data_IF_123867494819
#
_entry.id   IF_123867494819
#
_cell.length_a   1.000
_cell.length_b   1.000
_cell.length_c   1.000
_cell.angle_alpha   90.00
_cell.angle_beta   90.00
_cell.angle_gamma   90.00
#
_symmetry.space_group_name_H-M   'P 1'
#
loop_
_entity.id
_entity.type
_entity.pdbx_description
1 polymer ?
#
# COMPACT_ATOMS: atom_id res chain seq x y z
N UNK A 1 -29.23 -44.38 -51.46
CA UNK A 1 -29.81 -44.20 -50.33
C UNK A 1 -28.13 -44.35 -49.36
N UNK A 2 -26.95 -43.06 -49.45
CA UNK A 2 -26.18 -43.37 -48.16
C UNK A 2 -26.13 -41.85 -47.98
N UNK A 3 -26.55 -41.93 -46.58
CA UNK A 3 -26.39 -40.88 -45.88
C UNK A 3 -24.62 -40.70 -45.40
N UNK A 4 -24.56 -39.51 -45.48
CA UNK A 4 -23.33 -39.42 -44.80
C UNK A 4 -23.73 -38.54 -43.22
N UNK A 5 -23.01 -39.00 -41.85
CA UNK A 5 -23.39 -38.33 -40.81
C UNK A 5 -22.20 -37.74 -40.61
N UNK A 6 -21.82 -36.34 -40.80
CA UNK A 6 -21.04 -35.23 -40.28
C UNK A 6 -20.99 -35.37 -38.62
N UNK A 7 -20.05 -35.96 -37.42
CA UNK A 7 -19.89 -35.77 -36.43
C UNK A 7 -19.21 -34.74 -35.69
N UNK A 8 -20.07 -33.83 -35.80
CA UNK A 8 -19.14 -32.78 -34.86
C UNK A 8 -18.76 -32.23 -33.36
N UNK A 9 -17.88 -32.60 -32.94
CA UNK A 9 -17.21 -33.00 -31.66
C UNK A 9 -17.11 -31.80 -31.06
N UNK A 10 -17.89 -31.36 -29.94
CA UNK A 10 -17.55 -29.96 -29.18
C UNK A 10 -16.83 -29.87 -28.41
N UNK A 11 -15.88 -29.49 -28.51
CA UNK A 11 -14.88 -29.62 -27.11
C UNK A 11 -15.35 -28.21 -26.15
N UNK A 12 -15.88 -28.62 -25.11
CA UNK A 12 -16.07 -28.09 -23.96
C UNK A 12 -14.69 -27.69 -23.26
N UNK A 13 -14.00 -26.49 -23.31
CA UNK A 13 -12.85 -26.35 -22.67
C UNK A 13 -12.99 -25.86 -20.96
N UNK A 14 -12.88 -26.87 -20.39
CA UNK A 14 -12.98 -26.50 -18.95
C UNK A 14 -12.03 -25.29 -18.59
N UNK A 15 -12.31 -24.22 -17.70
CA UNK A 15 -11.48 -23.11 -17.46
C UNK A 15 -11.21 -23.55 -16.06
N UNK A 16 -10.44 -24.33 -15.45
CA UNK A 16 -9.85 -24.93 -13.81
C UNK A 16 -9.57 -23.29 -13.41
N UNK A 17 -10.39 -23.05 -12.67
CA UNK A 17 -9.86 -22.01 -12.22
C UNK A 17 -8.92 -22.35 -10.78
N UNK A 18 -7.63 -22.27 -10.90
CA UNK A 18 -6.87 -22.41 -10.07
C UNK A 18 -6.66 -21.26 -8.91
N UNK A 19 -7.38 -22.27 -7.89
CA UNK A 19 -7.47 -20.75 -6.65
C UNK A 19 -6.21 -20.48 -6.13
N UNK A 20 -6.31 -19.02 -5.83
CA UNK A 20 -5.07 -18.66 -5.31
C UNK A 20 -4.97 -18.61 -3.95
N UNK A 21 -3.66 -19.78 -3.26
CA UNK A 21 -3.41 -20.39 -2.24
C UNK A 21 -2.36 -19.57 -1.66
N UNK A 22 -3.21 -19.04 -0.58
CA UNK A 22 -2.86 -17.80 0.58
C UNK A 22 -2.23 -19.00 1.05
N UNK A 23 -0.47 -18.27 1.75
CA UNK A 23 0.23 -19.29 1.96
C UNK A 23 -0.09 -19.37 3.55
N UNK A 24 -0.34 -21.02 4.34
CA UNK A 24 -0.14 -21.10 5.22
C UNK A 24 0.24 -20.86 6.67
N UNK A 25 -0.24 -20.62 7.74
CA UNK A 25 0.43 -19.48 9.11
C UNK A 25 1.53 -19.83 9.48
N UNK A 26 2.19 -21.04 8.99
CA UNK A 26 3.51 -21.20 9.34
C UNK A 26 4.50 -21.30 8.52
N UNK A 27 4.38 -20.95 7.14
CA UNK A 27 5.62 -20.05 6.25
C UNK A 27 6.44 -18.89 6.45
N UNK A 28 7.63 -19.10 6.95
CA UNK A 28 8.16 -17.94 7.10
C UNK A 28 8.16 -17.18 5.20
N UNK A 29 7.26 -15.92 5.70
CA UNK A 29 7.72 -14.89 4.65
C UNK A 29 9.00 -14.92 4.58
N UNK A 30 9.41 -15.48 2.71
CA UNK A 30 11.25 -14.48 2.91
C UNK A 30 10.97 -13.52 2.08
N UNK A 31 11.99 -12.86 2.51
CA UNK A 31 12.10 -11.56 1.74
C UNK A 31 13.22 -11.62 1.17
N UNK A 32 13.75 -11.32 -0.17
CA UNK A 32 14.70 -10.88 -1.40
C UNK A 32 15.28 -9.97 -1.19
N UNK A 33 15.05 -8.97 0.06
CA UNK A 33 15.19 -7.49 0.05
C UNK A 33 15.65 -7.60 1.57
N UNK A 34 16.33 -6.76 2.32
CA UNK A 34 16.43 -6.11 3.83
C UNK A 34 15.08 -5.76 3.87
N UNK A 35 14.72 -6.54 5.16
CA UNK A 35 13.24 -6.43 5.91
C UNK A 35 13.66 -6.27 7.13
N UNK A 36 12.74 -5.76 8.03
CA UNK A 36 12.84 -5.98 9.25
C UNK A 36 11.14 -6.24 9.64
N UNK A 37 11.08 -7.03 10.55
CA UNK A 37 9.58 -7.45 10.98
C UNK A 37 9.30 -6.72 12.25
N UNK A 38 7.92 -6.54 12.80
CA UNK A 38 7.42 -5.41 13.87
C UNK A 38 8.70 -6.20 15.31
N UNK A 39 8.57 -7.42 15.40
CA UNK A 39 9.25 -7.65 16.32
C UNK A 39 11.10 -7.52 16.51
N UNK A 40 11.47 -7.10 15.32
CA UNK A 40 12.53 -7.22 15.36
C UNK A 40 12.87 -5.06 15.79
N UNK A 41 12.37 -4.42 15.07
CA UNK A 41 12.50 -3.40 15.46
C UNK A 41 11.71 -2.34 17.02
N UNK A 42 10.82 -3.81 17.42
CA UNK A 42 10.68 -3.65 18.85
C UNK A 42 9.40 -2.89 18.93
N UNK A 43 8.44 -2.91 17.82
CA UNK A 43 6.92 -2.65 17.72
C UNK A 43 6.23 -2.66 19.42
N UNK A 44 5.63 -2.47 19.35
CA UNK A 44 4.21 -2.09 20.41
C UNK A 44 3.56 -3.26 20.14
N UNK A 45 2.59 -3.95 20.65
CA UNK A 45 1.40 -4.42 20.42
C UNK A 45 0.41 -3.28 19.56
N UNK A 46 -0.26 -4.13 18.31
CA UNK A 46 -1.59 -3.33 18.27
C UNK A 46 -3.23 -3.38 18.96
N UNK A 47 -3.45 -2.09 19.63
CA UNK A 47 -4.34 -2.07 20.55
C UNK A 47 -5.89 -3.06 19.39
N UNK A 48 -5.98 -2.93 18.59
CA UNK A 48 -6.92 -3.74 17.69
C UNK A 48 -6.54 -3.78 16.37
N UNK A 49 -6.83 -4.79 15.41
CA UNK A 49 -6.79 -5.25 14.21
C UNK A 49 -8.07 -5.09 13.33
N UNK A 50 -7.71 -4.82 12.13
CA UNK A 50 -9.11 -4.88 11.05
C UNK A 50 -8.06 -5.39 9.82
N UNK A 51 -9.21 -6.95 9.41
CA UNK A 51 -8.64 -6.99 8.39
C UNK A 51 -8.99 -5.89 6.80
N UNK A 52 -7.75 -6.34 5.93
CA UNK A 52 -7.54 -5.47 4.96
C UNK A 52 -7.54 -6.96 3.80
N UNK A 53 -9.16 -6.64 2.92
CA UNK A 53 -9.68 -6.83 1.86
C UNK A 53 -8.11 -7.32 0.71
N UNK A 54 -7.71 -8.78 0.49
CA UNK A 54 -6.94 -8.96 -0.81
C UNK A 54 -7.33 -9.54 -1.85
N UNK A 55 -6.67 -9.18 -3.11
CA UNK A 55 -5.95 -8.23 -3.34
C UNK A 55 -6.32 -6.98 -3.46
N UNK A 56 -5.24 -5.95 -3.11
CA UNK A 56 -5.78 -4.73 -2.53
C UNK A 56 -5.26 -3.67 -4.39
N UNK A 57 -6.15 -2.88 -4.72
CA UNK A 57 -6.02 -2.50 -6.11
C UNK A 57 -5.47 -0.85 -5.97
N UNK A 58 -4.51 -0.86 -5.29
CA UNK A 58 -4.19 0.64 -4.85
C UNK A 58 -3.04 0.41 -3.53
N UNK A 59 -1.39 1.01 -4.34
CA UNK A 59 -0.28 1.42 -3.15
C UNK A 59 -0.40 2.93 -2.95
N UNK A 60 -0.25 3.41 -2.01
CA UNK A 60 -0.20 4.53 -1.48
C UNK A 60 1.02 5.25 -1.11
N UNK A 61 1.84 5.91 -1.59
CA UNK A 61 2.94 6.00 -1.17
C UNK A 61 3.53 7.58 -0.11
N UNK A 62 3.92 7.63 0.73
CA UNK A 62 3.92 8.32 1.70
C UNK A 62 5.59 8.67 1.74
N UNK A 63 5.55 10.65 2.50
CA UNK A 63 6.91 10.50 3.52
C UNK A 63 6.46 10.91 4.94
N UNK A 64 7.17 10.45 5.39
CA UNK A 64 7.04 10.46 6.98
C UNK A 64 7.32 12.17 7.53
N UNK A 65 7.83 13.21 6.91
CA UNK A 65 8.28 14.71 6.88
C UNK A 65 8.89 14.42 8.20
N UNK A 66 8.34 14.36 9.02
CA UNK A 66 8.93 13.92 11.02
C UNK A 66 8.52 12.44 11.04
N UNK A 67 9.31 11.93 11.78
CA UNK A 67 11.10 11.75 11.40
C UNK A 67 11.77 11.95 10.22
N UNK A 68 12.47 12.59 10.33
CA UNK A 68 13.66 13.07 9.65
C UNK A 68 14.36 11.49 8.61
N UNK A 69 15.00 11.75 7.45
CA UNK A 69 15.25 10.80 7.29
C UNK A 69 16.68 9.76 7.65
N UNK A 70 16.54 8.72 7.68
CA UNK A 70 17.55 8.15 8.96
C UNK A 70 17.93 6.81 8.20
N UNK A 71 19.45 6.58 8.12
CA UNK A 71 20.48 6.09 7.75
C UNK A 71 21.31 4.95 8.41
N UNK A 72 21.16 4.91 9.29
CA UNK A 72 21.43 3.52 10.28
C UNK A 72 20.29 2.64 11.23
N UNK A 73 20.41 1.65 10.88
CA UNK A 73 19.54 0.93 11.56
C UNK A 73 18.60 0.79 12.92
N UNK A 74 19.17 1.73 13.51
CA UNK A 74 19.09 2.05 14.97
C UNK A 74 18.56 3.18 15.20
N UNK A 75 18.55 3.98 13.92
CA UNK A 75 17.72 5.37 13.51
C UNK A 75 16.81 5.08 13.18
N UNK A 76 16.67 3.85 12.35
CA UNK A 76 15.21 3.84 11.28
C UNK A 76 14.23 2.96 12.02
N UNK A 77 14.74 1.83 13.14
CA UNK A 77 13.72 1.55 13.96
C UNK A 77 13.55 2.46 15.10
N UNK A 78 14.29 3.22 15.57
CA UNK A 78 13.88 4.94 16.02
C UNK A 78 12.28 5.67 15.60
N UNK A 79 12.89 5.64 14.64
CA UNK A 79 11.89 6.50 13.24
C UNK A 79 10.71 5.89 13.75
N UNK A 80 10.06 4.17 13.92
CA UNK A 80 9.47 3.55 13.34
C UNK A 80 8.60 3.68 14.75
N UNK A 81 9.47 3.13 16.13
CA UNK A 81 9.12 3.96 17.51
C UNK A 81 8.52 5.00 17.66
N UNK A 82 8.76 6.05 17.38
CA UNK A 82 8.47 7.47 17.01
C UNK A 82 7.29 7.38 16.58
N UNK A 83 6.95 7.06 15.39
CA UNK A 83 5.70 7.27 14.40
C UNK A 83 4.52 6.42 15.08
N UNK A 84 5.31 5.41 15.84
CA UNK A 84 4.13 4.10 16.37
C UNK A 84 3.56 4.82 17.31
N UNK A 85 4.64 5.55 18.28
CA UNK A 85 4.01 6.43 19.56
C UNK A 85 3.18 7.66 19.07
N UNK A 86 3.46 8.62 18.59
CA UNK A 86 2.73 9.67 18.03
C UNK A 86 1.41 9.16 17.07
N UNK A 87 1.20 8.15 16.64
CA UNK A 87 -0.10 7.70 16.33
C UNK A 87 -1.13 6.65 17.16
N UNK A 88 -0.45 6.10 18.11
CA UNK A 88 -1.15 5.68 18.75
C UNK A 88 -1.46 6.61 20.06
N UNK A 89 -0.33 7.17 20.86
CA UNK A 89 -0.96 8.06 21.88
C UNK A 89 -1.35 9.19 21.80
N UNK A 90 -0.64 10.02 20.65
CA UNK A 90 -1.55 11.50 20.44
C UNK A 90 -2.30 11.44 19.68
N UNK A 91 -2.67 10.27 18.18
CA UNK A 91 -3.78 10.01 17.80
C UNK A 91 -4.91 9.17 18.28
N UNK A 92 -4.54 8.45 19.03
CA UNK A 92 -5.50 7.24 19.26
C UNK A 92 -5.78 6.24 18.45
N UNK A 93 -4.44 5.96 17.74
CA UNK A 93 -4.70 5.02 16.47
C UNK A 93 -4.57 3.42 17.20
N UNK A 94 -5.03 2.53 16.74
CA UNK A 94 -4.73 1.41 16.85
C UNK A 94 -2.84 0.62 16.98
N UNK A 95 -2.67 1.41 15.98
CA UNK A 95 -0.75 1.16 15.71
C UNK A 95 -0.20 2.55 14.99
N UNK A 96 0.45 1.85 14.39
CA UNK A 96 1.52 3.22 13.54
C UNK A 96 0.50 2.90 11.89
N UNK A 97 0.24 4.26 11.00
CA UNK A 97 -0.49 4.38 10.22
C UNK A 97 -0.14 3.53 9.26
N UNK A 98 0.93 3.35 8.76
CA UNK A 98 1.37 2.95 7.38
C UNK A 98 1.23 0.93 7.36
N UNK A 99 1.09 0.70 6.12
CA UNK A 99 1.40 -0.72 6.34
C UNK A 99 2.76 -1.13 6.29
N UNK A 100 3.61 -0.44 5.72
CA UNK A 100 4.87 -1.01 5.80
C UNK A 100 5.83 0.93 5.49
N UNK A 101 6.92 0.82 5.90
CA UNK A 101 8.32 1.80 5.91
C UNK A 101 9.05 1.15 5.07
N UNK A 102 9.94 2.51 5.06
CA UNK A 102 11.23 2.03 4.17
C UNK A 102 12.48 3.15 4.56
N UNK A 103 13.58 3.00 5.57
CA UNK A 103 14.35 3.56 5.72
C UNK A 103 15.31 4.12 4.46
N UNK A 104 16.28 5.30 5.35
CA UNK A 104 17.30 5.97 3.68
C UNK A 104 18.44 4.87 3.70
N UNK A 105 18.97 3.93 4.38
CA UNK A 105 19.51 2.59 3.98
C UNK A 105 19.24 1.94 3.61
N UNK A 106 17.64 1.88 2.69
CA UNK A 106 17.47 0.92 1.76
C UNK A 106 16.93 -0.65 2.47
N UNK A 107 16.34 -0.44 3.56
CA UNK A 107 15.29 -1.38 4.38
C UNK A 107 14.05 -0.99 5.02
N UNK A 108 13.26 -2.12 4.50
CA UNK A 108 11.37 -1.96 4.45
C UNK A 108 11.58 -2.80 5.81
N UNK A 109 10.72 -2.33 6.77
CA UNK A 109 10.29 -2.12 7.91
C UNK A 109 8.78 -2.35 8.03
N UNK A 110 8.14 -3.62 8.41
CA UNK A 110 7.14 -4.32 9.25
C UNK A 110 6.06 -2.98 9.92
N UNK A 111 5.03 -2.49 9.44
CA UNK A 111 3.83 -1.60 9.69
C UNK A 111 2.79 -2.49 10.45
N UNK A 112 2.07 -2.24 9.91
CA UNK A 112 0.76 -2.88 9.76
C UNK A 112 0.65 -4.23 9.35
N UNK A 113 1.45 -4.13 8.12
CA UNK A 113 1.94 -5.69 7.03
C UNK A 113 0.61 -5.67 6.14
N UNK A 114 0.50 -6.70 5.62
CA UNK A 114 -0.18 -6.88 4.12
C UNK A 114 -1.64 -6.66 4.47
N UNK A 115 -2.15 -7.76 5.68
CA UNK A 115 -3.55 -8.33 5.67
C UNK A 115 -4.24 -7.35 6.44
N UNK A 116 -3.59 -6.30 7.31
CA UNK A 116 -4.01 -5.13 8.06
C UNK A 116 -4.55 -4.22 7.66
N UNK A 117 -5.47 -3.30 8.06
CA UNK A 117 -6.33 -2.12 7.31
C UNK A 117 -5.05 -1.42 7.77
N UNK A 118 -4.85 -0.09 7.21
CA UNK A 118 -3.67 0.84 7.55
C UNK A 118 -5.03 1.89 8.06
N UNK A 119 -3.78 2.73 8.26
CA UNK A 119 -5.02 4.55 8.66
C UNK A 119 -3.80 5.47 7.97
N UNK A 120 -3.04 5.14 7.41
CA UNK A 120 -2.63 6.11 6.51
C UNK A 120 -3.07 7.37 5.73
N UNK A 121 -4.63 6.99 4.74
CA UNK A 121 -5.63 7.81 4.16
C UNK A 121 -6.67 7.37 4.45
N UNK A 122 -7.74 8.19 5.18
CA UNK A 122 -8.78 8.37 4.96
C UNK A 122 -9.63 7.59 3.33
N UNK A 123 -10.73 6.75 3.44
CA UNK A 123 -11.02 5.76 2.53
C UNK A 123 -10.46 5.04 1.46
N UNK A 124 -9.39 5.43 1.63
CA UNK A 124 -8.15 4.07 0.57
C UNK A 124 -7.31 3.42 1.62
N UNK A 125 -7.78 3.22 3.16
CA UNK A 125 -7.18 2.36 3.96
C UNK A 125 -7.66 0.90 3.90
N UNK A 126 -8.93 1.19 3.29
CA UNK A 126 -9.62 -0.65 3.34
C UNK A 126 -9.53 -1.30 1.69
N UNK A 127 -8.85 -0.35 1.18
CA UNK A 127 -8.40 -0.58 -0.14
C UNK A 127 -6.98 -0.48 -0.80
N UNK A 128 -5.92 -0.48 -0.09
CA UNK A 128 -4.69 -0.70 -0.35
C UNK A 128 -3.72 -0.62 0.62
N UNK A 129 -2.36 -0.67 0.30
CA UNK A 129 -1.32 -0.70 0.92
C UNK A 129 -0.77 0.69 0.94
N UNK A 130 -0.44 1.46 2.24
CA UNK A 130 0.32 2.38 2.58
C UNK A 130 2.00 1.95 2.33
N UNK A 131 2.91 2.79 1.93
CA UNK A 131 4.05 2.69 2.11
C UNK A 131 4.82 4.32 2.62
N UNK A 132 5.34 4.41 3.60
CA UNK A 132 6.01 5.61 4.00
C UNK A 132 7.40 5.11 3.69
N UNK A 133 8.30 6.27 3.01
CA UNK A 133 9.30 6.80 2.57
C UNK A 133 10.35 7.56 4.00
N UNK A 134 10.60 7.13 5.01
CA UNK A 134 10.87 7.73 5.91
C UNK A 134 12.04 8.95 5.47
N UNK A 135 11.67 10.22 5.90
CA UNK A 135 12.01 11.62 5.43
C UNK A 135 11.50 12.49 5.56
N UNK A 136 12.07 13.68 5.07
CA UNK A 136 11.05 14.65 4.34
C UNK A 136 11.74 15.07 2.29
N UNK A 137 10.71 14.48 1.70
CA UNK A 137 10.89 14.32 0.22
C UNK A 137 10.41 15.51 -0.84
N UNK A 138 10.53 16.69 -0.01
CA UNK A 138 9.49 17.85 -0.28
C UNK A 138 10.78 18.11 -1.44
N UNK A 139 12.23 18.43 -1.19
CA UNK A 139 12.74 19.48 -1.83
C UNK A 139 13.95 18.51 -2.35
N UNK A 140 14.13 17.03 -1.52
CA UNK A 140 15.21 16.37 -2.33
C UNK A 140 14.68 14.47 -2.63
N UNK A 141 15.35 13.95 -3.44
CA UNK A 141 14.57 12.73 -3.45
C UNK A 141 15.19 11.22 -2.32
N UNK A 142 14.28 10.87 -2.41
CA UNK A 142 15.42 9.94 -1.45
C UNK A 142 16.17 9.36 -2.03
N UNK A 143 17.30 8.44 -1.64
CA UNK A 143 18.11 7.60 -1.93
C UNK A 143 18.24 6.61 -2.31
N UNK A 144 18.61 5.96 -3.45
CA UNK A 144 18.40 5.15 -4.89
C UNK A 144 18.06 3.99 -4.00
N UNK A 145 18.70 3.44 -2.66
CA UNK A 145 18.23 2.43 -2.14
C UNK A 145 17.22 2.63 -1.49
N UNK A 146 16.74 3.30 -0.75
CA UNK A 146 14.97 3.38 -0.24
C UNK A 146 13.87 3.34 -1.48
N UNK A 147 14.16 4.07 -3.03
CA UNK A 147 13.35 3.67 -3.50
C UNK A 147 13.31 2.37 -4.10
N UNK A 148 14.95 1.81 -4.41
CA UNK A 148 14.75 0.42 -4.81
C UNK A 148 14.03 -0.28 -3.69
N UNK A 149 14.31 -0.57 -2.48
CA UNK A 149 13.71 -1.20 -1.32
C UNK A 149 12.26 -1.27 -1.68
N UNK A 150 11.62 -0.15 -1.61
CA UNK A 150 9.82 0.45 -1.72
C UNK A 150 9.80 -0.42 -3.10
N UNK A 151 10.40 -0.72 -4.32
CA UNK A 151 9.83 -0.99 -5.49
C UNK A 151 9.77 -2.65 -5.31
N UNK A 152 11.04 -2.80 -4.41
CA UNK A 152 10.61 -4.53 -4.05
C UNK A 152 10.07 -5.07 -3.32
N UNK A 153 9.74 -4.35 -2.48
CA UNK A 153 8.05 -4.49 -1.39
C UNK A 153 6.80 -4.72 -2.21
N UNK A 154 6.86 -3.73 -3.21
CA UNK A 154 5.65 -3.15 -3.92
C UNK A 154 5.30 -4.87 -4.79
N UNK A 155 7.17 -5.05 -5.52
CA UNK A 155 6.39 -6.60 -6.65
C UNK A 155 6.44 -7.32 -5.64
N UNK A 156 7.12 -7.83 -4.74
CA UNK A 156 6.77 -9.15 -3.66
C UNK A 156 5.24 -9.04 -3.20
N UNK A 157 4.61 -7.84 -2.86
CA UNK A 157 3.25 -7.92 -2.87
C UNK A 157 2.33 -8.43 -3.69
N UNK A 158 2.74 -7.67 -4.89
CA UNK A 158 1.62 -8.41 -6.32
C UNK A 158 2.30 -10.01 -6.10
N UNK A 159 3.71 -10.48 -6.05
CA UNK A 159 4.22 -12.03 -6.17
C UNK A 159 3.39 -12.94 -5.02
N UNK A 160 2.94 -12.19 -3.98
CA UNK A 160 2.22 -12.89 -2.86
C UNK A 160 1.13 -13.15 -3.17
N UNK A 161 0.17 -12.34 -3.96
CA UNK A 161 -1.29 -12.15 -3.72
C UNK A 161 -1.97 -11.31 -2.97
N UNK A 162 -1.13 -10.14 -2.29
CA UNK A 162 -1.79 -9.13 -1.52
C UNK A 162 -2.18 -7.84 -2.32
N UNK A 163 -1.19 -7.54 -3.48
CA UNK A 163 -1.27 -6.47 -4.39
C UNK A 163 -2.03 -6.98 -5.99
N UNK A 164 -2.76 -6.49 -6.61
CA UNK A 164 -3.20 -7.12 -7.63
C UNK A 164 -1.93 -6.42 -8.59
N UNK A 165 -2.04 -7.79 -9.84
CA UNK A 165 -1.29 -7.39 -10.37
C UNK A 165 -1.15 -6.03 -11.49
N UNK A 166 -2.39 -5.39 -11.82
CA UNK A 166 -3.11 -4.51 -12.13
C UNK A 166 -2.99 -3.09 -11.45
N UNK A 167 -2.42 -2.84 -10.11
CA UNK A 167 -2.75 -2.14 -9.47
C UNK A 167 -2.38 -0.58 -9.96
N UNK A 168 -2.87 0.67 -8.93
CA UNK A 168 -2.73 1.63 -9.23
C UNK A 168 -1.53 2.16 -8.02
N UNK A 169 -0.30 2.60 -8.49
CA UNK A 169 0.49 3.43 -7.68
C UNK A 169 -0.06 4.91 -8.01
N UNK A 170 -0.13 5.37 -6.62
CA UNK A 170 -0.25 7.29 -6.08
C UNK A 170 0.19 7.18 -4.78
N UNK A 171 0.66 9.24 -5.04
CA UNK A 171 0.62 9.58 -4.38
C UNK A 171 -0.50 9.69 -2.85
N UNK A 172 -0.02 10.20 -2.03
CA UNK A 172 -1.41 10.72 -1.10
C UNK A 172 -2.09 12.02 -1.14
N UNK A 173 -1.08 13.06 -1.87
CA UNK A 173 -2.06 14.09 -2.37
C UNK A 173 -2.74 14.02 -3.19
N UNK A 174 -2.68 12.55 -4.27
CA UNK A 174 -3.78 12.56 -5.04
C UNK A 174 -5.53 12.51 -4.39
N UNK A 175 -5.27 11.74 -3.32
CA UNK A 175 -6.77 11.36 -2.35
C UNK A 175 -7.00 11.75 -1.13
N UNK A 176 -6.20 12.82 -1.30
CA UNK A 176 -5.95 13.86 0.26
C UNK A 176 -5.70 15.16 0.29
N UNK A 177 -5.62 16.32 0.65
CA UNK A 177 -5.51 17.87 0.83
C UNK A 177 -4.14 17.81 1.53
N UNK A 178 -2.99 17.11 0.88
CA UNK A 178 -1.96 17.32 1.81
C UNK A 178 -0.74 17.30 0.25
N UNK A 179 0.59 17.91 1.01
CA UNK A 179 1.67 17.91 0.43
C UNK A 179 2.28 16.40 0.63
N UNK A 180 1.98 15.12 1.62
CA UNK A 180 2.49 14.00 1.47
C UNK A 180 2.67 13.26 -0.07
N UNK A 181 3.76 12.67 -1.23
CA UNK A 181 4.88 12.61 -0.21
C UNK A 181 5.96 13.76 -0.02
N UNK A 182 5.69 14.66 -0.53
CA UNK A 182 7.02 15.72 -0.86
C UNK A 182 6.86 15.62 -2.32
N UNK A 183 7.03 16.94 -3.06
CA UNK A 183 7.44 17.24 -4.05
C UNK A 183 8.22 16.86 -4.94
N UNK A 184 9.10 16.66 -4.86
CA UNK A 184 10.28 15.94 -5.79
C UNK A 184 9.80 14.37 -5.48
N UNK A 185 9.71 14.08 -4.51
CA UNK A 185 9.48 12.40 -4.29
C UNK A 185 8.23 11.77 -5.29
N UNK A 186 7.10 12.82 -5.40
CA UNK A 186 5.48 12.49 -5.98
C UNK A 186 6.26 13.14 -7.80
N UNK A 187 7.00 13.66 -8.32
CA UNK A 187 7.65 13.69 -9.64
C UNK A 187 8.27 12.46 -10.05
N UNK A 188 9.35 11.93 -8.97
CA UNK A 188 9.89 10.82 -9.42
C UNK A 188 8.76 9.65 -9.01
N UNK A 189 7.95 9.71 -8.47
CA UNK A 189 6.75 8.33 -8.89
C UNK A 189 6.03 8.40 -10.01
N UNK A 190 5.86 9.39 -11.09
CA UNK A 190 5.26 9.64 -12.06
C UNK A 190 5.79 8.51 -13.13
N UNK A 191 7.29 8.20 -12.77
CA UNK A 191 8.66 7.13 -13.00
C UNK A 191 8.46 5.87 -12.91
N UNK A 192 7.63 5.36 -12.18
CA UNK A 192 7.93 4.24 -11.61
C UNK A 192 6.18 3.37 -12.70
N UNK A 193 7.19 2.40 -12.76
CA UNK A 193 5.57 1.04 -12.75
C UNK A 193 4.24 1.31 -12.30
N UNK A 194 3.47 1.02 -12.49
CA UNK A 194 2.03 1.46 -12.58
C UNK A 194 1.46 2.58 -11.85
N UNK A 195 2.04 4.03 -12.05
CA UNK A 195 2.13 5.19 -11.28
C UNK A 195 0.78 5.27 -12.31
N UNK A 196 -0.57 5.67 -11.68
CA UNK A 196 -2.00 5.88 -11.82
C UNK A 196 -2.08 7.67 -11.84
N UNK A 197 -2.33 8.30 -12.84
CA UNK A 197 -2.94 9.63 -12.77
C UNK A 197 -4.18 9.85 -12.13
N UNK A 198 -4.89 8.77 -12.56
CA UNK A 198 -6.13 9.19 -11.80
C UNK A 198 -6.02 7.81 -10.94
N UNK A 199 -7.04 8.20 -9.51
CA UNK A 199 -7.71 10.05 -9.15
C UNK A 199 -6.12 10.94 -9.10
N UNK A 200 -6.51 12.22 -9.50
CA UNK A 200 -5.85 12.91 -9.73
C UNK A 200 -6.27 14.02 -8.77
N UNK A 201 -7.04 13.92 -7.91
CA UNK A 201 -7.80 14.69 -6.45
C UNK A 201 -8.55 14.54 -6.02
N UNK A 202 -8.88 14.83 -4.56
CA UNK A 202 -10.05 14.82 -4.11
C UNK A 202 -11.22 14.72 -3.98
N UNK A 203 -11.71 15.55 -5.57
CA UNK A 203 -13.13 15.44 -6.33
C UNK A 203 -13.34 14.25 -7.04
N UNK A 204 -12.34 13.40 -7.43
CA UNK A 204 -12.29 11.93 -8.06
C UNK A 204 -12.58 11.14 -7.62
N UNK A 205 -12.75 10.93 -5.88
CA UNK A 205 -12.93 10.10 -5.29
C UNK A 205 -14.32 9.20 -5.21
N UNK A 206 -14.84 10.40 -5.75
CA UNK A 206 -16.69 9.65 -6.07
C UNK A 206 -16.44 8.71 -7.70
N UNK A 207 -15.60 9.05 -8.27
CA UNK A 207 -15.19 8.12 -9.71
C UNK A 207 -14.30 6.79 -9.66
N UNK A 208 -14.01 6.82 -8.67
CA UNK A 208 -12.94 5.30 -8.20
C UNK A 208 -14.13 4.10 -8.31
N UNK A 209 -13.80 3.53 -8.47
CA UNK A 209 -14.40 2.51 -8.98
C UNK A 209 -14.38 1.69 -7.71
N UNK A 210 -13.65 1.55 -7.23
CA UNK A 210 -12.60 0.32 -5.76
C UNK A 210 -13.26 0.73 -4.92
N UNK A 211 -13.73 1.97 -4.79
CA UNK A 211 -14.03 2.44 -3.57
C UNK A 211 -15.50 2.20 -3.23
N UNK A 212 -15.75 1.08 -1.91
CA UNK A 212 -16.95 0.95 -1.58
C UNK A 212 -18.47 1.66 -1.81
N UNK A 213 -19.26 1.36 -1.74
CA UNK A 213 -20.39 1.98 -1.95
C UNK A 213 -20.75 3.06 -0.79
N UNK A 214 -20.26 2.48 0.52
CA UNK A 214 -20.73 2.79 1.64
C UNK A 214 -19.98 4.07 2.17
N UNK A 215 -18.50 4.09 1.38
CA UNK A 215 -17.82 5.38 1.72
C UNK A 215 -18.14 6.05 0.58
N UNK A 216 -18.41 5.90 -0.70
CA UNK A 216 -18.83 6.94 -1.99
C UNK A 216 -20.45 7.16 -1.16
N UNK A 217 -20.82 6.92 -0.30
CA UNK A 217 -22.35 7.38 0.27
C UNK A 217 -22.11 8.49 1.72
N UNK A 218 -20.88 8.07 1.92
CA UNK A 218 -20.46 9.22 2.80
C UNK A 218 -19.53 10.67 2.34
N UNK A 219 -18.73 10.15 1.13
CA UNK A 219 -18.21 11.45 0.29
C UNK A 219 -19.42 12.01 -0.40
N UNK A 220 -20.63 11.31 -0.62
CA UNK A 220 -21.56 12.49 -1.78
C UNK A 220 -22.26 13.20 -0.01
N UNK A 221 -22.44 13.00 0.75
CA UNK A 221 -23.02 13.55 2.04
C UNK A 221 -21.94 15.25 2.67
N UNK A 222 -20.57 14.78 2.48
CA UNK A 222 -19.87 15.28 2.61
C UNK A 222 -19.06 16.26 1.93
N UNK A 223 -19.64 16.80 0.98
CA UNK A 223 -19.06 17.89 -0.41
C UNK A 223 -17.62 18.45 0.37
N UNK A 224 -17.61 19.20 1.36
CA UNK A 224 -16.26 20.29 2.23
C UNK A 224 -15.29 19.35 1.92
N UNK A 225 -15.26 18.04 1.63
CA UNK A 225 -14.54 17.21 1.57
C UNK A 225 -13.82 16.83 -0.17
N UNK A 226 -14.36 17.16 -0.75
CA UNK A 226 -13.86 17.25 -2.62
C UNK A 226 -13.85 18.47 -2.78
N UNK A 227 -14.58 19.52 -2.10
CA UNK A 227 -14.29 21.02 -2.46
C UNK A 227 -13.07 22.12 -2.22
N UNK A 228 -12.44 21.62 -1.21
CA UNK A 228 -11.01 22.34 -0.74
C UNK A 228 -10.12 21.62 -1.43
#
# INVERSE_FOLDING_TARGET
MFLIALVFSTIYGITIGVPAILPAENEVMTHNFPFVTRLEWGARTPIQKSSLPIPVPYVVIHHSYTPPACYESAQCENAMRCMQDLHMDCRGWWDIGYNFAVGSEGVAYEGRGWDIQGAHSLYFNSISIGICLIGDWTNSLPPTEQIKAAKSLIAQGVELGFIRPDYKLIGHRQIRKTECPGATLYQNLKTWDHYASFPASPKDLLHVEELPENVKSLLRKNTTLLEK
#
